data_IF_459191686316
#
_entry.id   IF_459191686316
#
_cell.length_a   1.000
_cell.length_b   1.000
_cell.length_c   1.000
_cell.angle_alpha   90.00
_cell.angle_beta   90.00
_cell.angle_gamma   90.00
#
_symmetry.space_group_name_H-M   'P 1'
#
loop_
_entity.id
_entity.type
_entity.pdbx_description
1 polymer ?
#
# COMPACT_ATOMS: atom_id res chain seq x y z
N UNK A 1 -0.16 4.91 24.66
CA UNK A 1 -0.24 4.26 22.83
C UNK A 1 -1.22 4.03 22.81
N UNK A 2 -2.09 4.73 21.39
CA UNK A 2 -3.53 4.54 20.47
C UNK A 2 -3.39 3.15 20.26
N UNK A 3 -4.63 3.19 19.87
CA UNK A 3 -5.28 1.75 19.67
C UNK A 3 -4.61 0.64 18.33
N UNK A 4 -4.61 2.21 17.24
CA UNK A 4 -4.24 1.93 16.37
C UNK A 4 -2.67 1.85 15.80
N UNK A 5 -1.91 2.53 16.80
CA UNK A 5 -0.59 2.54 16.99
C UNK A 5 -0.12 0.75 17.57
N UNK A 6 -0.97 0.06 18.43
CA UNK A 6 -0.92 -1.20 18.79
C UNK A 6 -1.22 -1.98 17.71
N UNK A 7 -1.88 -1.76 17.00
CA UNK A 7 -1.90 -3.02 16.41
C UNK A 7 -1.25 -2.80 15.09
N UNK A 8 -0.39 -1.73 14.55
CA UNK A 8 0.62 -1.53 13.60
C UNK A 8 1.73 -2.13 14.08
N UNK A 9 2.33 -2.20 15.39
CA UNK A 9 3.44 -2.59 15.95
C UNK A 9 3.17 -4.22 15.99
N UNK A 10 2.05 -4.63 16.38
CA UNK A 10 1.75 -6.22 16.41
C UNK A 10 2.11 -6.47 14.85
N UNK A 11 1.86 -5.88 14.00
CA UNK A 11 1.82 -6.35 12.55
C UNK A 11 3.24 -6.18 12.21
N UNK A 12 3.86 -5.23 12.65
CA UNK A 12 5.40 -4.60 11.83
C UNK A 12 6.20 -5.76 12.71
N UNK A 13 5.62 -6.02 14.12
CA UNK A 13 7.14 -7.55 14.65
C UNK A 13 6.71 -8.22 14.05
N UNK A 14 5.59 -8.71 13.36
CA UNK A 14 5.35 -10.32 12.57
C UNK A 14 6.35 -9.81 11.28
N UNK A 15 5.95 -8.55 10.71
CA UNK A 15 6.90 -8.44 9.57
C UNK A 15 8.53 -8.68 9.54
N UNK A 16 9.11 -7.99 10.83
CA UNK A 16 10.53 -7.85 10.91
C UNK A 16 11.12 -9.80 11.08
N UNK A 17 10.20 -10.11 11.52
CA UNK A 17 10.38 -11.50 12.29
C UNK A 17 10.63 -12.55 11.09
N UNK A 18 9.39 -12.21 10.06
CA UNK A 18 9.41 -12.82 8.42
C UNK A 18 10.07 -12.69 7.52
N UNK A 19 10.70 -11.63 7.64
CA UNK A 19 12.02 -11.12 6.60
C UNK A 19 13.24 -11.00 7.51
N UNK A 20 13.36 -11.64 8.58
CA UNK A 20 14.52 -11.52 9.48
C UNK A 20 15.13 -10.56 9.82
N UNK A 21 14.67 -9.24 9.82
CA UNK A 21 15.10 -8.02 10.26
C UNK A 21 15.69 -7.48 11.22
N UNK A 22 16.84 -7.49 12.01
CA UNK A 22 17.57 -7.03 13.36
C UNK A 22 17.77 -5.43 13.43
N UNK A 23 16.86 -5.04 13.90
CA UNK A 23 16.58 -3.37 13.94
C UNK A 23 17.26 -2.89 15.17
N UNK A 24 18.43 -1.94 15.01
CA UNK A 24 18.52 -1.09 16.12
C UNK A 24 17.75 -0.25 16.43
N UNK A 25 17.26 0.46 16.43
CA UNK A 25 15.95 1.17 16.37
C UNK A 25 15.16 1.13 14.98
N UNK A 26 13.85 1.69 15.92
CA UNK A 26 12.06 1.92 14.95
C UNK A 26 11.98 3.04 15.62
N UNK A 27 11.27 3.99 14.92
CA UNK A 27 10.22 4.99 15.22
C UNK A 27 9.22 5.14 14.11
N UNK A 28 8.13 4.89 15.23
CA UNK A 28 6.42 5.16 14.48
C UNK A 28 6.18 6.57 14.86
N UNK A 29 5.82 7.19 13.48
CA UNK A 29 5.21 8.74 14.29
C UNK A 29 4.01 8.54 13.40
N UNK A 30 3.06 8.77 14.07
CA UNK A 30 1.19 8.97 13.64
C UNK A 30 1.30 10.77 12.77
N UNK A 31 1.01 10.40 11.83
CA UNK A 31 0.78 11.88 11.01
C UNK A 31 -0.78 12.62 11.21
N UNK A 32 -1.06 13.35 10.94
CA UNK A 32 -2.04 14.42 11.36
C UNK A 32 -2.90 14.36 10.15
N UNK A 33 -4.17 13.58 10.45
CA UNK A 33 -4.77 13.23 9.12
C UNK A 33 -5.19 14.84 8.14
N UNK A 34 -4.98 15.97 8.83
CA UNK A 34 -5.36 17.27 7.75
C UNK A 34 -7.08 17.04 7.20
N UNK A 35 -8.02 16.09 8.02
CA UNK A 35 -9.12 16.10 7.00
C UNK A 35 -8.92 15.26 5.99
N UNK A 36 -8.54 14.85 5.24
CA UNK A 36 -7.94 13.81 4.14
C UNK A 36 -8.44 12.46 4.51
N UNK A 37 -8.27 12.02 5.69
CA UNK A 37 -8.71 10.50 5.89
C UNK A 37 -9.54 10.31 6.99
N UNK A 38 -10.40 9.59 6.77
CA UNK A 38 -11.69 9.32 7.56
C UNK A 38 -11.99 8.36 8.18
N UNK A 39 -11.38 7.10 7.57
CA UNK A 39 -11.53 5.72 7.81
C UNK A 39 -9.79 4.99 8.48
N UNK A 40 -8.96 5.74 8.30
CA UNK A 40 -7.85 5.50 9.08
C UNK A 40 -6.69 5.99 9.68
N UNK A 41 -5.71 5.99 10.55
CA UNK A 41 -4.79 6.28 11.26
C UNK A 41 -3.56 6.44 10.22
N UNK A 42 -2.50 7.20 9.95
CA UNK A 42 -1.83 7.25 9.15
C UNK A 42 -0.70 7.15 10.13
N UNK A 43 0.33 6.49 9.25
CA UNK A 43 2.13 6.54 10.34
C UNK A 43 2.94 6.58 9.23
N UNK A 44 4.07 7.46 9.49
CA UNK A 44 5.40 6.57 9.51
C UNK A 44 6.00 6.02 10.25
N UNK A 45 7.15 4.97 9.20
CA UNK A 45 8.17 4.11 10.04
C UNK A 45 9.29 4.39 9.57
N UNK A 46 10.24 4.21 10.46
CA UNK A 46 11.89 4.42 9.86
C UNK A 46 12.48 2.85 10.84
N UNK A 47 13.20 2.28 10.12
CA UNK A 47 13.63 1.08 10.82
C UNK A 47 15.33 1.35 10.64
N UNK A 48 16.14 1.57 11.57
CA UNK A 48 17.47 1.44 11.10
C UNK A 48 17.99 -0.14 11.36
N UNK A 49 17.98 -0.62 9.96
CA UNK A 49 18.91 -2.67 9.83
C UNK A 49 20.40 -1.79 9.64
N UNK A 50 21.48 -2.81 9.87
CA UNK A 50 22.77 -2.62 9.74
C UNK A 50 23.31 -1.99 8.20
N UNK A 51 22.50 -2.59 7.55
CA UNK A 51 23.32 -1.93 6.23
C UNK A 51 22.22 -0.74 5.24
N UNK A 52 20.94 -0.56 5.81
CA UNK A 52 20.19 0.77 5.25
C UNK A 52 19.29 1.16 5.95
N UNK A 53 18.56 1.93 6.04
CA UNK A 53 17.74 2.30 6.53
C UNK A 53 15.80 2.38 6.07
N UNK A 54 15.22 1.74 6.17
CA UNK A 54 13.61 1.31 5.77
C UNK A 54 13.11 2.79 6.02
N UNK A 55 11.91 2.90 4.84
CA UNK A 55 11.00 4.16 5.28
C UNK A 55 9.76 3.84 4.82
N UNK A 56 9.16 3.08 5.92
CA UNK A 56 7.75 2.72 5.26
C UNK A 56 6.46 3.79 5.28
N UNK A 57 5.29 3.27 5.20
CA UNK A 57 4.23 4.12 5.56
C UNK A 57 3.25 2.86 5.79
N UNK A 58 2.26 3.22 7.06
CA UNK A 58 1.29 2.38 6.95
C UNK A 58 -0.07 3.06 7.41
N UNK A 59 -1.22 2.18 7.37
CA UNK A 59 -2.43 2.95 6.88
C UNK A 59 -3.30 1.73 8.01
N UNK A 60 -4.31 2.26 9.34
CA UNK A 60 -4.25 1.36 10.12
C UNK A 60 -5.79 1.85 10.42
N UNK A 61 -6.70 0.78 9.68
CA UNK A 61 -8.40 1.32 10.09
C UNK A 61 -8.41 1.77 11.54
N UNK A 62 -9.24 3.27 11.36
CA UNK A 62 -9.94 3.98 12.72
C UNK A 62 -10.90 4.29 12.42
N UNK A 63 -11.68 3.72 12.38
CA UNK A 63 -13.38 4.00 11.85
C UNK A 63 -14.31 3.22 12.92
N UNK A 64 -15.11 4.01 13.72
CA UNK A 64 -16.19 3.76 14.49
C UNK A 64 -17.07 2.54 13.75
N UNK A 65 -17.85 1.93 14.57
CA UNK A 65 -18.27 0.65 14.02
C UNK A 65 -20.03 1.57 13.68
N UNK A 66 -20.80 2.40 13.76
CA UNK A 66 -21.75 3.11 13.34
C UNK A 66 -21.28 3.13 11.36
N UNK A 67 -20.49 3.84 11.32
CA UNK A 67 -19.42 4.78 9.95
C UNK A 67 -19.13 4.02 9.46
N UNK A 68 -18.49 2.35 10.05
CA UNK A 68 -17.89 1.03 9.40
C UNK A 68 -19.15 0.91 8.41
N UNK A 69 -20.46 0.56 8.76
CA UNK A 69 -21.21 -0.21 8.47
C UNK A 69 -22.14 0.85 7.25
N UNK A 70 -22.39 2.08 7.36
CA UNK A 70 -22.04 3.01 6.30
C UNK A 70 -21.52 3.30 5.29
N UNK A 71 -20.01 3.21 5.40
CA UNK A 71 -19.26 3.03 4.46
C UNK A 71 -18.50 1.84 3.88
N UNK A 72 -19.41 0.89 4.49
CA UNK A 72 -19.22 -0.58 3.79
C UNK A 72 -17.40 -1.16 3.55
N UNK A 73 -16.97 -0.53 5.06
CA UNK A 73 -15.45 -0.46 5.06
C UNK A 73 -14.89 -1.90 5.16
N UNK A 74 -15.69 -3.33 5.37
CA UNK A 74 -15.21 -4.73 5.36
C UNK A 74 -15.02 -4.49 3.85
N UNK A 75 -16.20 -4.23 2.73
CA UNK A 75 -15.83 -4.20 1.56
C UNK A 75 -14.80 -3.31 1.07
N UNK A 76 -14.07 -2.39 1.19
CA UNK A 76 -13.42 -1.45 1.27
C UNK A 76 -11.80 -2.05 1.61
N UNK A 77 -11.33 -2.60 2.90
CA UNK A 77 -10.56 -3.17 3.40
C UNK A 77 -10.31 -4.70 2.67
N UNK A 78 -11.09 -4.91 2.59
CA UNK A 78 -11.35 -6.36 1.49
C UNK A 78 -10.61 -6.24 0.65
N UNK A 79 -11.38 -5.16 -0.76
CA UNK A 79 -10.58 -4.70 -1.86
C UNK A 79 -9.30 -4.57 -1.68
N UNK A 80 -8.70 -3.63 -0.68
CA UNK A 80 -7.51 -3.10 -0.69
C UNK A 80 -6.49 -4.33 -0.14
N UNK A 81 -6.97 -5.31 0.64
CA UNK A 81 -6.28 -6.75 0.78
C UNK A 81 -6.50 -7.60 -0.58
N UNK A 82 -7.17 -7.98 -1.20
CA UNK A 82 -6.84 -8.42 -2.23
C UNK A 82 -5.82 -7.43 -3.34
N UNK A 83 -5.70 -6.40 -3.63
CA UNK A 83 -4.86 -5.66 -4.13
C UNK A 83 -3.60 -5.92 -3.95
N UNK A 84 -3.48 -5.64 -2.85
CA UNK A 84 -2.02 -6.02 -1.92
C UNK A 84 -1.44 -7.67 -1.78
N UNK A 85 -2.39 -8.28 -1.54
CA UNK A 85 -2.02 -10.02 -1.35
C UNK A 85 -1.86 -10.43 -2.83
N UNK A 86 -2.73 -10.27 -3.74
CA UNK A 86 -3.52 -11.35 -4.69
C UNK A 86 -3.06 -10.62 -6.20
N UNK A 87 -3.83 -9.33 -6.35
CA UNK A 87 -3.60 -8.94 -7.92
C UNK A 87 -2.01 -7.81 -8.24
N UNK A 88 -1.99 -7.58 -7.04
CA UNK A 88 -0.30 -7.11 -7.23
C UNK A 88 1.07 -8.28 -7.60
N UNK A 89 0.83 -9.07 -6.84
CA UNK A 89 1.55 -10.84 -7.34
C UNK A 89 1.45 -10.92 -9.38
N UNK A 90 0.25 -11.22 -8.74
CA UNK A 90 -0.38 -11.70 -10.80
C UNK A 90 -0.10 -10.81 -11.55
N UNK A 91 0.10 -9.61 -11.23
CA UNK A 91 0.54 -8.23 -12.28
C UNK A 91 1.99 -8.56 -12.42
N UNK A 92 2.80 -8.42 -11.22
CA UNK A 92 4.26 -8.03 -11.15
C UNK A 92 4.86 -9.50 -12.17
N UNK A 93 4.09 -10.70 -11.60
CA UNK A 93 3.96 -12.17 -13.10
C UNK A 93 3.81 -11.86 -14.18
N UNK A 94 2.72 -11.38 -14.87
CA UNK A 94 2.78 -11.11 -16.04
C UNK A 94 3.68 -9.64 -16.71
N UNK A 95 4.48 -8.99 -16.08
CA UNK A 95 4.66 -8.24 -16.43
C UNK A 95 7.08 -8.22 -16.18
N UNK A 96 6.95 -9.52 -15.16
CA UNK A 96 8.52 -9.31 -15.11
C UNK A 96 9.45 -9.43 -16.49
N UNK A 97 8.73 -10.10 -17.62
CA UNK A 97 9.84 -10.07 -19.31
C UNK A 97 9.93 -8.73 -19.12
N UNK A 98 8.72 -7.51 -19.43
CA UNK A 98 8.53 -6.80 -20.00
C UNK A 98 9.78 -5.52 -19.59
N UNK A 99 10.05 -5.00 -20.36
CA UNK A 99 10.98 -3.32 -20.46
C UNK A 99 10.26 -2.83 -18.88
N UNK A 100 11.31 -2.24 -18.57
CA UNK A 100 10.82 -1.23 -17.12
C UNK A 100 9.57 0.08 -17.84
N UNK A 101 9.99 0.46 -19.34
CA UNK A 101 9.46 1.70 -19.62
C UNK A 101 7.74 1.52 -19.82
N UNK A 102 7.32 -0.44 -19.75
CA UNK A 102 6.10 -0.58 -19.81
C UNK A 102 5.13 -1.18 -18.60
N UNK A 103 6.15 -1.18 -17.65
CA UNK A 103 6.23 -1.87 -16.76
C UNK A 103 5.22 -0.77 -15.66
N UNK A 104 3.93 -1.13 -14.85
CA UNK A 104 2.73 -0.12 -14.30
C UNK A 104 4.11 -0.90 -12.44
N UNK A 105 4.40 0.32 -11.89
CA UNK A 105 5.15 0.21 -10.88
C UNK A 105 4.00 0.12 -9.89
N UNK A 106 3.97 -0.71 -8.54
CA UNK A 106 3.66 -1.05 -7.36
C UNK A 106 4.79 -0.84 -6.01
N UNK A 107 4.03 0.17 -5.24
CA UNK A 107 4.80 0.02 -3.69
C UNK A 107 5.11 -1.04 -3.40
N UNK A 108 6.36 -1.34 -3.13
CA UNK A 108 6.85 -2.47 -2.14
C UNK A 108 5.57 -2.75 -0.98
N UNK A 109 4.91 -4.15 -0.93
CA UNK A 109 4.32 -4.39 -0.09
C UNK A 109 5.39 -5.57 1.10
N UNK A 110 5.11 -4.94 2.09
CA UNK A 110 5.42 -5.38 3.64
C UNK A 110 4.44 -6.17 4.35
N UNK A 111 3.10 -5.88 4.49
CA UNK A 111 1.96 -6.66 5.12
C UNK A 111 1.17 -6.24 5.68
N UNK A 112 -0.10 -7.09 5.77
CA UNK A 112 -1.43 -7.03 6.14
C UNK A 112 -1.97 -7.46 7.26
N UNK A 113 -2.84 -6.79 8.03
CA UNK A 113 -3.60 -7.51 9.26
C UNK A 113 -4.88 -7.62 8.73
N UNK A 114 -5.78 -8.25 8.74
CA UNK A 114 -7.17 -8.49 8.60
C UNK A 114 -8.25 -8.56 9.64
N UNK A 115 -7.44 -8.42 10.79
CA UNK A 115 -8.40 -7.92 12.55
C UNK A 115 -9.19 -7.55 11.86
N UNK A 116 -10.54 -7.57 11.93
CA UNK A 116 -11.55 -6.47 12.03
C UNK A 116 -11.44 -5.20 12.71
N UNK A 117 -11.55 -4.30 12.15
CA UNK A 117 -11.57 -3.31 13.54
C UNK A 117 -10.33 -2.81 13.31
N UNK A 118 -9.24 -3.42 12.88
CA UNK A 118 -7.65 -2.84 13.39
C UNK A 118 -6.87 -3.48 11.83
N UNK A 119 -7.58 -3.56 10.83
CA UNK A 119 -7.35 -3.76 9.20
C UNK A 119 -6.13 -2.67 9.37
N UNK A 120 -4.83 -3.40 8.70
CA UNK A 120 -3.63 -2.72 8.83
C UNK A 120 -2.65 -2.92 7.82
N UNK A 121 -2.35 -2.04 6.60
CA UNK A 121 -1.32 -2.59 5.71
C UNK A 121 -0.06 -1.75 6.06
N UNK A 122 1.39 -2.26 5.52
CA UNK A 122 2.21 -1.57 5.60
C UNK A 122 2.90 -2.00 4.62
N UNK A 123 3.51 -0.69 3.44
CA UNK A 123 3.93 -0.52 2.24
C UNK A 123 5.37 0.46 2.42
N UNK A 124 5.92 0.31 1.13
CA UNK A 124 6.56 1.73 1.01
C UNK A 124 6.22 3.00 1.12
N UNK A 125 7.24 3.98 1.59
CA UNK A 125 6.99 5.26 2.22
C UNK A 125 7.57 5.79 0.31
N UNK A 126 6.69 6.04 -0.48
CA UNK A 126 6.68 6.23 -2.12
C UNK A 126 7.12 8.04 -2.06
N UNK A 127 7.26 8.89 -0.76
CA UNK A 127 7.71 10.21 -0.58
C UNK A 127 9.11 10.27 -0.25
N UNK A 128 9.58 9.17 0.32
CA UNK A 128 10.88 8.83 0.44
C UNK A 128 11.82 8.37 -1.22
N UNK A 129 11.23 7.69 -1.88
CA UNK A 129 11.29 7.34 -3.24
C UNK A 129 10.70 8.18 -4.09
N UNK A 130 10.86 9.81 -3.78
CA UNK A 130 10.86 10.45 -4.39
C UNK A 130 9.54 10.84 -5.21
N UNK A 131 8.62 10.15 -5.26
CA UNK A 131 6.57 10.92 -5.10
C UNK A 131 6.62 11.93 -4.69
N UNK A 132 6.24 12.67 -5.41
CA UNK A 132 5.22 13.55 -4.53
C UNK A 132 3.87 13.91 -5.27
N UNK A 133 3.21 14.54 -3.84
CA UNK A 133 1.43 14.48 -4.03
C UNK A 133 1.58 16.06 -4.92
N UNK A 134 0.24 15.94 -6.06
CA UNK A 134 -0.03 16.93 -6.63
C UNK A 134 -0.74 17.75 -5.83
N UNK A 135 -0.64 19.04 -5.51
CA UNK A 135 -1.59 20.20 -5.20
C UNK A 135 -3.22 19.86 -5.58
N UNK A 136 -4.10 19.16 -5.08
CA UNK A 136 -5.33 19.32 -5.26
C UNK A 136 -6.29 19.96 -5.64
N UNK A 137 -5.87 21.10 -4.84
CA UNK A 137 -6.56 22.83 -5.01
C UNK A 137 -6.15 22.73 -6.49
N UNK A 138 -5.46 22.55 -7.27
CA UNK A 138 -5.40 22.75 -8.71
C UNK A 138 -5.18 21.83 -9.26
N UNK A 139 -5.94 22.36 -10.85
CA UNK A 139 -6.00 22.00 -12.18
C UNK A 139 -5.32 21.31 -12.76
N UNK A 140 -5.02 19.65 -13.27
CA UNK A 140 -4.35 18.80 -13.72
C UNK A 140 -4.02 19.80 -14.75
N UNK A 141 -2.56 19.97 -15.26
CA UNK A 141 -2.33 20.31 -16.58
C UNK A 141 -2.02 19.01 -17.59
N UNK A 142 -1.83 19.54 -18.77
CA UNK A 142 -2.09 18.27 -19.76
C UNK A 142 -0.95 17.00 -19.63
N UNK A 143 0.08 17.44 -19.04
CA UNK A 143 1.50 16.64 -19.00
C UNK A 143 1.08 15.51 -17.85
N UNK A 144 0.11 16.12 -16.67
CA UNK A 144 -0.36 15.33 -15.47
C UNK A 144 -1.09 14.51 -15.77
N UNK A 145 -2.13 14.83 -17.07
CA UNK A 145 -3.33 14.49 -16.87
C UNK A 145 -2.86 12.96 -18.17
N UNK A 146 -2.22 13.60 -19.08
CA UNK A 146 -1.15 12.48 -20.49
C UNK A 146 -0.91 11.14 -19.19
N UNK A 147 0.23 11.35 -18.36
CA UNK A 147 1.17 10.37 -17.61
C UNK A 147 0.04 9.89 -16.43
N UNK A 148 -1.37 10.26 -16.21
CA UNK A 148 -2.42 9.73 -15.67
C UNK A 148 -3.05 8.75 -16.42
N UNK A 149 -3.74 9.03 -17.24
CA UNK A 149 -4.25 8.18 -18.75
C UNK A 149 -3.31 7.26 -18.93
N UNK A 150 -1.68 7.36 -19.30
CA UNK A 150 -1.11 6.46 -20.18
C UNK A 150 -0.53 5.07 -18.33
N UNK A 151 -0.55 6.04 -17.26
CA UNK A 151 -0.56 4.92 -15.78
C UNK A 151 -1.68 4.10 -16.14
N UNK A 152 -2.73 4.67 -16.21
CA UNK A 152 -4.19 3.94 -15.64
C UNK A 152 -4.26 2.84 -17.68
N UNK A 153 -3.47 3.29 -18.39
CA UNK A 153 -3.55 1.91 -19.56
C UNK A 153 -3.19 0.92 -19.52
N UNK A 154 -1.33 1.60 -18.77
CA UNK A 154 -1.06 -0.19 -18.37
C UNK A 154 -1.43 -0.73 -17.38
N UNK A 155 -1.86 -0.23 -16.26
CA UNK A 155 -2.72 -1.25 -15.44
C UNK A 155 -3.79 -1.99 -16.16
N UNK A 156 -4.40 -1.30 -16.90
CA UNK A 156 -5.75 -1.62 -17.66
C UNK A 156 -5.51 -3.36 -18.62
N UNK A 157 -4.44 -2.61 -18.97
CA UNK A 157 -3.42 -3.60 -20.06
C UNK A 157 -3.28 -4.87 -19.45
N UNK A 158 -2.99 -5.13 -18.22
CA UNK A 158 -2.58 -5.98 -17.32
C UNK A 158 -3.55 -7.08 -16.91
N UNK A 159 -4.95 -6.17 -16.72
CA UNK A 159 -6.30 -6.92 -16.62
C UNK A 159 -6.38 -7.77 -17.62
N UNK A 160 -6.75 -7.06 -19.30
CA UNK A 160 -6.84 -8.17 -20.18
C UNK A 160 -6.00 -9.02 -20.36
N UNK A 161 -4.67 -9.08 -20.03
CA UNK A 161 -3.72 -10.09 -20.31
C UNK A 161 -4.07 -11.22 -19.13
N UNK A 162 -4.29 -10.99 -18.37
CA UNK A 162 -4.67 -11.90 -16.96
C UNK A 162 -6.30 -12.48 -16.81
N UNK A 163 -7.07 -11.66 -17.99
CA UNK A 163 -8.50 -12.59 -18.56
C UNK A 163 -8.49 -13.37 -19.54
N UNK A 164 -7.31 -13.41 -20.48
CA UNK A 164 -6.92 -13.91 -21.70
C UNK A 164 -6.19 -15.29 -21.03
N UNK A 165 -5.48 -15.43 -19.76
CA UNK A 165 -4.76 -16.92 -19.36
C UNK A 165 -3.56 -16.71 -19.54
N UNK A 166 -3.12 -15.50 -20.06
CA UNK A 166 -1.81 -15.43 -20.19
C UNK A 166 -0.54 -15.35 -18.79
N UNK A 167 -1.43 -14.87 -17.83
CA UNK A 167 -0.71 -15.28 -16.23
C UNK A 167 -0.61 -17.11 -16.30
N UNK A 168 0.88 -17.48 -15.54
CA UNK A 168 1.47 -18.11 -14.91
C UNK A 168 -0.07 -19.12 -14.28
N UNK A 169 -0.23 -20.21 -14.89
CA UNK A 169 -0.96 -20.99 -13.62
C UNK A 169 -0.69 -21.66 -12.82
N UNK A 170 -0.31 -20.95 -12.15
CA UNK A 170 0.58 -21.50 -10.59
C UNK A 170 0.53 -20.26 -9.83
N UNK A 171 -0.81 -20.12 -8.89
CA UNK A 171 -1.17 -19.65 -8.05
C UNK A 171 -2.19 -20.40 -7.05
N UNK A 172 -2.00 -21.54 -6.46
CA UNK A 172 -3.36 -22.26 -5.36
C UNK A 172 -2.86 -21.07 -4.42
#
# INVERSE_FOLDING_TARGET
MTDAKKALRVLLDKVLQERRYEPSEIKIQEMPSGGQNYTSALFLISICLPEKELKLFAKVANIGKELRDIMQADWLYGTERFVYTRLMHLYNELQKDLKDEYRYVFPEFYGISEETGKETVIMENLVESGYEEYDRFKSLDWDHGRIGVETLAKFHALSFALERGDAPCHVE
#
